data_IF_172741691509
#
_entry.id   IF_172741691509
#
_cell.length_a   1.000
_cell.length_b   1.000
_cell.length_c   1.000
_cell.angle_alpha   90.00
_cell.angle_beta   90.00
_cell.angle_gamma   90.00
#
_symmetry.space_group_name_H-M   'P 1'
#
loop_
_entity.id
_entity.type
_entity.pdbx_description
1 polymer ?
#
# COMPACT_ATOMS: atom_id res chain seq x y z
N UNK A 1 -24.29 40.33 10.35
CA UNK A 1 -23.20 40.86 10.15
C UNK A 1 -22.06 39.81 10.75
N UNK A 2 -22.72 40.10 12.18
CA UNK A 2 -21.61 39.53 13.37
C UNK A 2 -21.32 37.66 13.01
N UNK A 3 -22.29 37.18 13.10
CA UNK A 3 -22.13 35.97 12.78
C UNK A 3 -21.18 35.04 11.77
N UNK A 4 -21.45 35.93 10.57
CA UNK A 4 -20.60 35.73 9.51
C UNK A 4 -19.07 35.76 10.01
N UNK A 5 -19.00 36.69 10.57
CA UNK A 5 -17.23 36.85 10.56
C UNK A 5 -16.83 36.11 12.16
N UNK A 6 -17.53 35.76 12.77
CA UNK A 6 -17.34 34.36 14.17
C UNK A 6 -17.53 33.12 12.95
N UNK A 7 -18.33 32.57 12.59
CA UNK A 7 -17.94 32.08 11.15
C UNK A 7 -16.71 31.39 10.28
N UNK A 8 -16.39 32.53 9.76
CA UNK A 8 -15.13 32.47 9.61
C UNK A 8 -14.08 32.30 10.21
N UNK A 9 -14.14 33.00 11.53
CA UNK A 9 -13.12 32.89 12.34
C UNK A 9 -12.89 31.28 12.80
N UNK A 10 -13.95 30.80 12.98
CA UNK A 10 -14.16 29.51 13.62
C UNK A 10 -13.77 28.81 12.35
N UNK A 11 -13.93 28.89 11.18
CA UNK A 11 -13.17 28.40 10.05
C UNK A 11 -11.96 27.84 9.80
N UNK A 12 -11.25 29.46 10.11
CA UNK A 12 -9.96 29.45 9.75
C UNK A 12 -9.18 29.12 11.47
N UNK A 13 -9.67 29.17 12.19
CA UNK A 13 -8.77 28.33 13.39
C UNK A 13 -8.83 26.91 13.37
N UNK A 14 -10.02 25.89 12.69
CA UNK A 14 -10.21 24.75 12.60
C UNK A 14 -9.27 24.12 11.72
N UNK A 15 -9.08 25.00 10.38
CA UNK A 15 -8.60 24.70 9.85
C UNK A 15 -6.86 24.83 9.83
N UNK A 16 -6.24 25.94 10.73
CA UNK A 16 -5.36 25.92 10.89
C UNK A 16 -4.74 24.71 12.27
N UNK A 17 -5.70 24.68 12.82
CA UNK A 17 -5.67 23.16 13.62
C UNK A 17 -5.50 21.94 12.77
N UNK A 18 -6.13 22.12 12.01
CA UNK A 18 -6.42 20.88 11.22
C UNK A 18 -4.47 20.69 10.20
N UNK A 19 -4.33 21.69 9.61
CA UNK A 19 -3.23 22.30 9.10
C UNK A 19 -2.04 21.79 9.75
N UNK A 20 -2.05 21.93 11.48
CA UNK A 20 -1.04 21.90 12.53
C UNK A 20 -1.09 19.66 13.15
N UNK A 21 -1.74 19.66 12.92
CA UNK A 21 -2.33 18.08 13.22
C UNK A 21 -1.60 17.39 11.65
N UNK A 22 -2.22 17.76 10.34
CA UNK A 22 -1.46 17.37 9.18
C UNK A 22 0.42 17.44 9.22
N UNK A 23 1.01 18.23 9.32
CA UNK A 23 1.92 18.58 9.97
C UNK A 23 2.91 17.65 11.06
N UNK A 24 2.60 18.00 12.23
CA UNK A 24 2.83 16.95 12.95
C UNK A 24 2.76 15.40 12.51
N UNK A 25 1.56 15.24 12.28
CA UNK A 25 1.48 13.59 11.40
C UNK A 25 2.32 13.65 10.53
N UNK A 26 3.22 14.27 9.47
CA UNK A 26 4.03 14.25 8.73
C UNK A 26 5.45 14.08 9.51
N UNK A 27 5.90 14.82 10.09
CA UNK A 27 7.25 14.47 10.84
C UNK A 27 7.12 13.20 11.75
N UNK A 28 6.24 12.82 12.10
CA UNK A 28 6.49 11.95 12.46
C UNK A 28 6.93 9.90 11.76
N UNK A 29 7.54 10.01 12.09
CA UNK A 29 8.86 8.73 11.37
C UNK A 29 8.22 7.62 12.22
N UNK A 30 7.74 7.49 13.13
CA UNK A 30 7.82 6.29 14.23
C UNK A 30 7.16 5.40 13.66
N UNK A 31 7.63 3.97 13.20
CA UNK A 31 6.99 3.10 12.43
C UNK A 31 5.69 2.18 13.40
N UNK A 32 4.61 2.33 12.52
CA UNK A 32 2.98 1.94 12.90
C UNK A 32 3.13 0.62 12.78
N UNK A 33 2.77 -0.44 13.94
CA UNK A 33 2.50 -1.27 13.72
C UNK A 33 0.98 -1.86 14.18
N UNK A 34 1.07 -3.04 13.07
CA UNK A 34 -0.68 -3.69 12.91
C UNK A 34 -0.63 -4.91 12.78
N UNK A 35 -1.97 -5.29 12.78
CA UNK A 35 -2.35 -6.68 12.32
C UNK A 35 -2.60 -6.07 10.68
N UNK A 36 -2.57 -6.70 9.55
CA UNK A 36 -3.37 -6.82 8.21
C UNK A 36 -4.04 -7.38 8.04
N UNK A 37 -5.58 -6.70 7.24
CA UNK A 37 -6.49 -7.09 7.11
C UNK A 37 -6.54 -7.96 5.73
N UNK A 38 -5.92 -7.50 4.97
CA UNK A 38 -5.38 -8.09 3.77
C UNK A 38 -4.12 -9.11 3.32
N UNK A 39 -3.00 -8.82 4.43
CA UNK A 39 -2.23 -10.30 4.40
C UNK A 39 -2.73 -11.36 5.51
N UNK A 40 -2.70 -12.75 4.91
CA UNK A 40 -3.19 -13.70 6.02
C UNK A 40 -1.95 -14.95 5.30
N UNK A 41 -1.37 -15.57 6.76
CA UNK A 41 -0.66 -16.70 6.03
C UNK A 41 -0.96 -17.79 5.05
N UNK A 42 -0.51 -18.67 4.91
CA UNK A 42 -1.43 -20.08 3.80
C UNK A 42 -2.01 -20.78 4.88
N UNK A 43 -2.20 -20.61 5.96
CA UNK A 43 -3.30 -21.10 6.73
C UNK A 43 -4.41 -20.71 6.98
N UNK A 44 -4.71 -19.01 6.93
CA UNK A 44 -5.33 -18.11 7.12
C UNK A 44 -5.34 -17.30 8.29
N UNK A 45 -3.82 -17.45 8.84
CA UNK A 45 -3.43 -16.73 10.36
C UNK A 45 -3.35 -15.09 9.71
N UNK A 46 -3.74 -14.17 11.13
CA UNK A 46 -3.48 -13.07 10.58
C UNK A 46 -1.55 -12.68 10.34
N UNK A 47 -1.72 -11.82 9.34
CA UNK A 47 0.12 -11.02 9.62
C UNK A 47 0.16 -9.74 9.87
N UNK A 48 1.11 -9.86 10.65
CA UNK A 48 1.20 -8.24 11.52
C UNK A 48 2.52 -7.71 11.12
N UNK A 49 2.17 -6.02 10.44
CA UNK A 49 2.76 -5.61 9.57
C UNK A 49 3.27 -4.16 10.65
N UNK A 50 4.75 -3.82 10.56
CA UNK A 50 4.88 -2.81 10.94
C UNK A 50 5.74 -1.94 9.49
N UNK A 51 5.04 -0.80 9.49
CA UNK A 51 5.39 -0.08 8.18
C UNK A 51 6.38 1.61 8.94
N UNK A 52 6.78 2.09 8.24
CA UNK A 52 7.67 3.29 8.25
C UNK A 52 7.77 4.15 6.73
N UNK A 53 7.65 5.00 6.71
CA UNK A 53 8.10 6.28 5.75
C UNK A 53 9.28 7.26 6.01
N UNK A 54 10.10 6.71 5.33
CA UNK A 54 11.36 7.77 5.52
C UNK A 54 11.23 8.74 3.95
N UNK A 55 11.86 9.80 4.07
CA UNK A 55 11.99 10.65 2.84
C UNK A 55 13.51 11.25 3.12
N UNK A 56 14.23 10.62 1.77
CA UNK A 56 15.55 11.04 2.13
C UNK A 56 15.92 11.46 0.51
N UNK A 57 16.85 12.68 0.33
CA UNK A 57 17.05 13.26 -1.01
C UNK A 57 16.50 12.76 -2.37
N UNK A 58 14.96 13.42 -2.08
CA UNK A 58 14.15 13.97 -3.11
C UNK A 58 13.24 11.75 -3.63
N UNK A 59 13.50 11.30 -2.56
CA UNK A 59 12.83 9.48 -2.60
C UNK A 59 12.16 9.43 -1.21
N UNK A 60 11.17 8.51 -1.54
CA UNK A 60 10.10 8.56 -0.65
C UNK A 60 10.82 6.82 -0.60
N UNK A 61 11.21 5.93 1.01
CA UNK A 61 11.51 5.13 1.42
C UNK A 61 10.47 4.34 2.37
N UNK A 62 9.39 3.27 1.64
CA UNK A 62 8.71 2.83 2.35
C UNK A 62 9.79 1.73 2.93
N UNK A 63 9.31 1.43 4.38
CA UNK A 63 10.03 0.32 5.17
C UNK A 63 8.61 -0.54 5.78
N UNK A 64 9.00 -1.91 5.43
CA UNK A 64 7.69 -2.64 5.93
C UNK A 64 8.79 -3.89 6.48
N UNK A 65 8.01 -4.07 7.81
CA UNK A 65 8.65 -5.76 7.97
C UNK A 65 7.13 -6.19 8.49
N UNK A 66 7.00 -7.52 8.33
CA UNK A 66 6.15 -8.37 8.14
C UNK A 66 6.27 -9.50 8.86
N UNK A 67 5.60 -9.97 9.94
CA UNK A 67 5.51 -11.66 10.79
C UNK A 67 4.05 -12.26 10.43
N UNK A 68 4.84 -13.94 10.38
CA UNK A 68 3.93 -14.63 9.95
C UNK A 68 3.37 -15.27 11.17
N UNK A 69 4.14 -15.39 12.07
CA UNK A 69 3.97 -16.25 12.92
C UNK A 69 3.21 -15.51 14.55
N UNK A 70 3.12 -14.00 14.83
CA UNK A 70 2.10 -13.66 15.74
C UNK A 70 2.86 -12.13 15.70
N UNK A 71 2.14 -11.20 17.06
CA UNK A 71 2.68 -9.97 17.16
C UNK A 71 3.73 -9.42 17.58
N UNK A 72 4.90 -10.88 18.42
CA UNK A 72 6.36 -10.49 19.23
C UNK A 72 6.38 -11.95 18.80
N UNK A 73 6.88 -12.08 17.52
CA UNK A 73 7.96 -12.91 16.96
C UNK A 73 9.57 -12.62 17.72
N UNK A 74 10.64 -13.36 17.54
CA UNK A 74 12.05 -12.94 17.63
C UNK A 74 12.07 -12.57 16.50
N UNK A 75 12.90 -11.81 16.90
CA UNK A 75 13.33 -10.29 15.65
C UNK A 75 14.08 -10.87 14.48
N UNK A 76 14.53 -12.32 14.55
CA UNK A 76 15.10 -13.01 13.53
C UNK A 76 13.60 -13.60 11.87
N UNK A 77 12.24 -13.72 12.94
CA UNK A 77 11.05 -13.89 12.07
C UNK A 77 10.67 -12.77 10.95
N UNK A 78 11.21 -11.61 11.42
CA UNK A 78 9.97 -10.31 10.41
C UNK A 78 11.35 -10.20 9.08
N UNK A 79 10.03 -11.16 7.80
CA UNK A 79 10.63 -10.42 6.52
C UNK A 79 10.94 -8.96 6.28
N UNK A 80 11.66 -8.41 5.53
CA UNK A 80 11.50 -7.15 5.37
C UNK A 80 11.80 -6.74 3.93
N UNK A 81 10.78 -6.10 3.73
CA UNK A 81 10.81 -5.06 2.60
C UNK A 81 11.24 -3.67 2.29
N UNK A 82 11.82 -3.04 1.41
CA UNK A 82 11.76 -1.91 0.91
C UNK A 82 11.41 -1.41 -0.30
N UNK A 83 10.38 -0.28 -0.42
CA UNK A 83 9.38 -0.12 -1.69
C UNK A 83 10.11 1.14 -1.79
N UNK A 84 11.16 1.73 -2.41
CA UNK A 84 11.86 3.00 -2.47
C UNK A 84 11.75 3.62 -4.17
N UNK A 85 10.57 4.46 -4.07
CA UNK A 85 9.97 5.58 -4.65
C UNK A 85 10.49 7.09 -4.92
N UNK A 86 10.78 6.82 -6.57
CA UNK A 86 11.12 8.16 -7.33
C UNK A 86 10.61 8.80 -7.89
N UNK A 87 9.84 9.83 -7.76
CA UNK A 87 9.15 10.91 -8.34
C UNK A 87 9.72 11.12 -9.57
N UNK A 88 9.39 11.23 -10.45
CA UNK A 88 9.88 12.48 -11.50
C UNK A 88 8.74 12.84 -12.31
N UNK A 89 9.69 13.52 -13.45
CA UNK A 89 7.88 15.06 -14.10
C UNK A 89 7.85 14.02 -15.38
N UNK A 90 8.29 12.74 -15.59
CA UNK A 90 7.21 12.19 -16.74
C UNK A 90 6.93 10.37 -15.92
N UNK A 91 6.43 10.09 -14.83
CA UNK A 91 6.05 9.16 -14.41
C UNK A 91 7.29 8.53 -13.96
N UNK A 92 6.75 8.41 -12.01
CA UNK A 92 8.04 7.69 -10.75
C UNK A 92 8.20 6.54 -11.62
N UNK A 93 9.22 5.71 -10.49
CA UNK A 93 9.45 4.91 -10.36
C UNK A 93 9.45 3.87 -8.99
N UNK A 94 8.90 2.74 -8.78
CA UNK A 94 8.97 1.81 -7.42
C UNK A 94 10.40 0.86 -7.41
N UNK A 95 11.22 0.91 -6.86
CA UNK A 95 12.45 0.09 -6.82
C UNK A 95 11.86 -0.72 -5.44
N UNK A 96 12.04 -2.54 -5.66
CA UNK A 96 12.03 -3.19 -4.70
C UNK A 96 12.85 -4.28 -4.01
N UNK A 97 12.84 -3.73 -2.82
CA UNK A 97 14.32 -4.43 -1.97
C UNK A 97 13.77 -5.76 -1.25
N UNK A 98 14.12 -6.98 -1.47
CA UNK A 98 13.54 -7.84 0.14
C UNK A 98 14.91 -7.50 0.64
N UNK A 99 14.93 -7.21 1.71
CA UNK A 99 16.13 -6.89 2.98
C UNK A 99 16.47 -8.28 3.67
N UNK A 100 17.80 -8.25 4.50
CA UNK A 100 18.03 -9.54 5.06
C UNK A 100 16.78 -9.76 6.76
N UNK A 101 16.39 -10.32 7.08
CA UNK A 101 15.90 -10.43 8.01
C UNK A 101 16.76 -9.92 9.51
N UNK A 102 16.81 -9.72 10.48
CA UNK A 102 17.60 -9.65 12.02
C UNK A 102 17.22 -8.51 12.78
N UNK A 103 18.11 -8.63 13.87
CA UNK A 103 17.32 -7.64 14.73
C UNK A 103 17.29 -5.59 14.54
N UNK A 104 18.64 -5.36 13.83
CA UNK A 104 18.22 -4.19 13.26
C UNK A 104 16.92 -3.47 12.78
N UNK A 105 16.69 -2.31 13.39
CA UNK A 105 15.15 -1.63 12.41
C UNK A 105 15.79 -1.41 11.65
N UNK A 106 14.63 -1.50 10.56
CA UNK A 106 15.24 -0.88 8.81
C UNK A 106 15.99 0.23 8.98
N UNK A 107 16.94 0.22 8.46
CA UNK A 107 18.16 1.12 8.35
C UNK A 107 17.90 1.82 6.70
N UNK A 108 18.18 2.74 6.23
CA UNK A 108 18.49 3.37 4.77
C UNK A 108 19.64 2.71 4.54
N UNK A 109 20.89 1.96 4.81
CA UNK A 109 21.97 0.82 4.66
C UNK A 109 21.16 -0.45 3.79
N UNK A 110 20.60 -0.50 3.18
CA UNK A 110 19.25 -1.34 2.23
C UNK A 110 20.75 -2.48 1.64
N UNK A 111 20.61 -3.59 2.17
CA UNK A 111 21.42 -4.36 1.48
C UNK A 111 20.17 -5.62 1.15
N UNK A 112 19.99 -4.96 -0.22
CA UNK A 112 19.08 -6.69 -0.66
C UNK A 112 19.94 -7.37 -0.68
N UNK A 113 18.89 -8.45 -0.70
CA UNK A 113 18.64 -10.20 -1.19
C UNK A 113 17.54 -10.57 -2.19
N UNK A 114 17.87 -11.98 -3.22
CA UNK A 114 16.88 -11.70 -3.60
C UNK A 114 15.61 -12.20 -3.14
N UNK A 115 14.26 -11.54 -3.97
CA UNK A 115 12.98 -12.01 -3.41
C UNK A 115 12.74 -13.30 -2.77
N UNK A 116 11.85 -13.28 -1.68
CA UNK A 116 11.46 -14.25 -1.07
C UNK A 116 9.67 -14.53 -2.10
N UNK A 117 9.28 -13.76 -2.33
CA UNK A 117 8.26 -13.60 -2.98
C UNK A 117 7.97 -12.50 -3.90
N UNK A 118 6.78 -12.91 -4.60
CA UNK A 118 6.48 -11.84 -6.43
C UNK A 118 6.04 -10.48 -5.76
N UNK A 119 6.91 -9.75 -5.78
CA UNK A 119 6.57 -8.50 -4.72
C UNK A 119 4.82 -7.98 -5.88
N UNK A 120 4.84 -7.89 -7.16
CA UNK A 120 4.24 -7.59 -8.54
C UNK A 120 2.59 -8.09 -8.30
N UNK A 121 2.55 -8.90 -7.41
CA UNK A 121 1.25 -9.86 -7.18
C UNK A 121 0.51 -8.88 -6.53
N UNK A 122 1.29 -7.76 -5.33
CA UNK A 122 0.12 -7.16 -4.28
C UNK A 122 0.69 -5.60 -4.83
N UNK A 123 1.54 -5.59 -5.49
CA UNK A 123 2.24 -3.97 -5.84
C UNK A 123 2.67 -3.75 -7.14
N UNK A 124 1.58 -3.94 -7.66
CA UNK A 124 1.97 -3.68 -9.54
C UNK A 124 2.06 -2.34 -10.15
N UNK A 125 1.82 -1.28 -9.23
CA UNK A 125 2.20 0.47 -8.91
C UNK A 125 3.07 0.95 -7.87
N UNK A 126 3.61 0.50 -7.61
CA UNK A 126 4.71 0.98 -5.98
C UNK A 126 3.79 0.47 -4.96
N UNK A 127 3.70 1.70 -4.19
CA UNK A 127 3.34 1.01 -2.95
C UNK A 127 1.85 1.06 -2.75
N UNK A 128 1.21 0.08 -1.92
CA UNK A 128 -0.24 -0.11 -1.84
C UNK A 128 -1.01 0.60 -1.09
N UNK A 129 -1.88 1.05 -0.74
CA UNK A 129 -3.03 1.42 0.51
C UNK A 129 -2.82 0.53 1.40
N UNK A 130 -2.28 1.03 2.86
CA UNK A 130 -2.11 0.53 3.98
C UNK A 130 -3.36 0.53 4.61
N UNK A 131 -3.68 -1.24 4.97
CA UNK A 131 -5.10 -1.53 5.57
C UNK A 131 -5.27 -2.47 6.67
N UNK A 132 -5.00 -1.86 8.23
CA UNK A 132 -4.97 -2.42 9.17
C UNK A 132 -6.53 -3.19 9.41
N UNK A 133 -6.36 -4.07 10.04
CA UNK A 133 -7.16 -4.59 11.16
C UNK A 133 -7.58 -4.13 11.98
N UNK A 134 -8.20 -2.63 12.17
CA UNK A 134 -8.80 -2.21 13.18
C UNK A 134 -9.72 -2.38 14.38
N UNK A 135 -9.97 -3.96 14.39
CA UNK A 135 -11.06 -4.55 15.13
C UNK A 135 -10.12 -5.48 15.71
N UNK A 136 -8.56 -5.67 15.22
CA UNK A 136 -8.05 -6.35 15.65
C UNK A 136 -8.10 -7.10 17.44
N UNK A 137 -7.77 -8.05 18.37
CA UNK A 137 -7.80 -8.12 19.63
C UNK A 137 -6.10 -8.53 19.57
N UNK A 138 -5.22 -8.65 18.75
CA UNK A 138 -3.86 -8.70 19.04
C UNK A 138 -3.24 -7.27 19.36
N UNK A 139 -3.67 -6.46 18.41
CA UNK A 139 -3.21 -5.05 18.01
C UNK A 139 -3.92 -4.10 17.79
N UNK A 140 -4.04 -2.88 18.60
CA UNK A 140 -5.08 -2.01 18.66
C UNK A 140 -4.45 -0.97 17.59
N UNK A 141 -4.68 0.06 16.87
CA UNK A 141 -3.88 0.81 16.49
C UNK A 141 -4.89 2.02 16.70
N UNK A 142 -3.93 3.01 17.35
CA UNK A 142 -3.66 4.24 18.12
C UNK A 142 -4.93 5.26 17.21
N UNK A 143 -5.50 6.55 17.68
CA UNK A 143 -6.04 7.03 16.91
C UNK A 143 -4.99 8.04 15.98
N UNK A 144 -4.38 8.24 16.64
CA UNK A 144 -3.02 8.95 16.22
C UNK A 144 -2.72 8.33 15.05
N UNK A 145 -1.87 7.28 15.09
CA UNK A 145 -2.00 6.14 13.97
C UNK A 145 -2.85 5.61 12.49
N UNK A 146 -4.14 6.26 12.78
CA UNK A 146 -4.95 5.86 11.78
C UNK A 146 -5.18 7.79 11.57
N UNK A 147 -4.78 8.29 11.96
CA UNK A 147 -4.53 9.23 11.37
C UNK A 147 -3.57 9.74 10.13
N UNK A 148 -2.47 9.09 10.53
CA UNK A 148 -0.60 8.91 9.83
C UNK A 148 -1.15 7.99 8.76
N UNK A 149 -2.01 6.70 8.94
CA UNK A 149 -2.52 5.91 7.74
C UNK A 149 -3.38 6.04 6.72
N UNK A 150 -4.11 7.53 7.44
CA UNK A 150 -5.07 7.86 6.32
C UNK A 150 -4.28 9.04 4.97
N UNK A 151 -2.85 10.21 5.96
CA UNK A 151 -2.19 10.59 4.85
C UNK A 151 -1.30 10.11 4.33
N UNK A 152 -0.69 8.53 4.92
CA UNK A 152 0.38 7.70 3.80
C UNK A 152 -0.48 7.24 2.64
N UNK A 153 -1.97 7.28 3.19
CA UNK A 153 -2.28 6.56 1.98
C UNK A 153 -2.64 7.48 1.06
N UNK A 154 -3.48 8.86 1.28
CA UNK A 154 -3.30 10.13 0.42
C UNK A 154 -1.65 10.87 -0.09
N UNK A 155 -0.61 10.10 0.46
CA UNK A 155 0.38 10.20 -0.15
C UNK A 155 0.88 8.86 -1.39
N UNK A 156 0.34 7.94 -0.78
CA UNK A 156 0.62 6.27 -1.99
C UNK A 156 -0.21 6.52 -3.20
N UNK A 157 -1.62 8.05 -2.84
CA UNK A 157 -2.36 7.43 -4.15
C UNK A 157 -1.55 8.59 -5.29
N UNK A 158 -1.35 10.05 -4.56
CA UNK A 158 -0.02 10.93 -5.05
C UNK A 158 0.20 10.45 -5.68
N UNK A 159 1.16 9.02 -5.95
CA UNK A 159 2.13 8.86 -6.33
C UNK A 159 2.22 8.48 -8.10
N UNK A 160 0.82 8.69 -8.27
CA UNK A 160 0.00 8.08 -9.83
C UNK A 160 0.64 6.63 -10.41
N UNK A 161 0.81 6.84 -11.98
CA UNK A 161 1.08 5.80 -11.96
C UNK A 161 2.82 5.14 -12.11
N UNK A 162 3.45 4.45 -11.95
CA UNK A 162 4.83 4.09 -11.58
C UNK A 162 5.40 3.14 -12.52
N UNK A 163 6.30 2.80 -12.49
CA UNK A 163 7.21 1.59 -13.18
C UNK A 163 7.90 1.08 -11.62
N UNK A 164 7.59 -0.38 -12.31
CA UNK A 164 7.62 -0.99 -10.48
C UNK A 164 9.33 -1.95 -11.42
N UNK A 165 9.61 -2.33 -10.56
CA UNK A 165 10.92 -3.13 -10.22
C UNK A 165 11.70 -4.00 -9.92
N UNK A 166 12.84 -5.09 -9.47
CA UNK A 166 13.12 -5.09 -8.54
C UNK A 166 14.82 -5.65 -8.54
N UNK A 167 15.50 -5.07 -7.44
CA UNK A 167 16.53 -4.96 -7.37
C UNK A 167 17.53 -6.12 -7.97
N UNK A 168 16.90 -7.30 -7.13
CA UNK A 168 17.59 -8.67 -6.90
C UNK A 168 16.42 -9.56 -7.10
N UNK A 169 15.84 -10.27 -8.28
CA UNK A 169 15.09 -11.30 -8.61
C UNK A 169 15.41 -12.61 -8.94
N UNK A 170 16.75 -12.98 -8.73
CA UNK A 170 17.21 -14.14 -8.48
C UNK A 170 17.15 -15.02 -8.13
N UNK A 171 15.90 -15.02 -7.15
CA UNK A 171 15.40 -16.26 -6.32
C UNK A 171 14.46 -16.78 -6.53
N UNK A 172 13.37 -15.46 -6.93
CA UNK A 172 12.03 -14.98 -7.37
C UNK A 172 11.31 -13.77 -8.25
N UNK A 173 10.61 -14.30 -9.15
CA UNK A 173 10.76 -13.16 -10.00
C UNK A 173 9.76 -12.16 -9.55
N UNK A 174 9.84 -11.29 -10.07
CA UNK A 174 9.43 -9.75 -10.08
C UNK A 174 7.96 -9.74 -9.94
N UNK A 175 7.70 -10.02 -11.23
CA UNK A 175 6.52 -10.26 -11.96
C UNK A 175 6.90 -11.80 -13.14
N UNK A 176 6.05 -12.46 -13.12
CA UNK A 176 5.55 -13.30 -14.00
C UNK A 176 5.66 -13.11 -15.66
N UNK A 177 6.45 -13.62 -16.21
CA UNK A 177 6.83 -12.99 -17.58
C UNK A 177 5.34 -13.64 -18.98
N UNK A 178 4.99 -15.08 -18.61
CA UNK A 178 4.37 -15.62 -19.39
C UNK A 178 3.00 -14.60 -19.79
N UNK A 179 2.20 -14.83 -21.08
CA UNK A 179 1.25 -14.31 -21.04
C UNK A 179 -0.27 -14.70 -20.44
N UNK A 180 -0.56 -15.34 -20.07
CA UNK A 180 -1.48 -15.85 -19.34
C UNK A 180 -1.52 -14.87 -17.97
N UNK A 181 -0.46 -14.87 -17.12
CA UNK A 181 -0.48 -13.87 -15.73
C UNK A 181 -0.09 -12.40 -16.19
N UNK A 182 0.08 -12.07 -17.81
CA UNK A 182 0.34 -10.61 -17.96
C UNK A 182 -1.24 -10.40 -19.16
N UNK A 183 -2.35 -10.97 -19.05
CA UNK A 183 -3.66 -10.70 -19.50
C UNK A 183 -4.12 -9.31 -18.31
N UNK A 184 -4.53 -8.08 -19.00
CA UNK A 184 -5.03 -7.09 -18.49
C UNK A 184 -6.34 -7.53 -18.50
N UNK A 185 -6.61 -7.16 -16.93
CA UNK A 185 -7.70 -7.02 -16.76
C UNK A 185 -8.82 -5.41 -17.29
N UNK A 186 -10.02 -6.03 -17.91
CA UNK A 186 -11.02 -4.60 -19.18
C UNK A 186 -11.99 -4.43 -18.12
N UNK A 187 -12.21 -5.12 -17.46
CA UNK A 187 -13.59 -4.03 -16.11
C UNK A 187 -14.04 -2.61 -15.93
N UNK A 188 -14.83 -2.10 -16.48
CA UNK A 188 -14.95 -1.09 -16.79
C UNK A 188 -14.51 -0.42 -15.34
N UNK A 189 -15.53 -0.79 -14.28
CA UNK A 189 -15.14 0.08 -12.67
C UNK A 189 -14.01 0.02 -12.74
N UNK A 190 -13.26 -0.76 -12.85
CA UNK A 190 -11.49 -0.99 -12.82
C UNK A 190 -10.84 -0.07 -13.27
N UNK A 191 -11.08 -0.25 -14.62
CA UNK A 191 -10.18 0.88 -15.78
C UNK A 191 -10.30 1.98 -15.70
N UNK A 192 -11.25 2.78 -14.66
CA UNK A 192 -11.01 3.97 -14.68
C UNK A 192 -10.07 4.39 -13.40
N UNK A 193 -9.58 3.92 -12.48
CA UNK A 193 -8.47 4.35 -11.72
C UNK A 193 -7.21 3.08 -12.24
N UNK A 194 -7.32 2.10 -13.16
CA UNK A 194 -6.17 1.05 -13.36
C UNK A 194 -6.28 1.27 -14.74
N UNK A 195 -5.52 2.41 -15.06
CA UNK A 195 -5.53 2.50 -16.50
C UNK A 195 -3.76 3.11 -17.13
N UNK A 196 -2.78 3.35 -17.74
CA UNK A 196 -1.93 4.00 -18.09
C UNK A 196 -1.87 5.33 -18.40
N UNK A 197 -3.29 5.40 -18.99
CA UNK A 197 -3.18 6.75 -19.72
C UNK A 197 -3.41 8.25 -19.06
N UNK A 198 -3.96 8.19 -17.73
CA UNK A 198 -4.35 9.18 -16.65
C UNK A 198 -3.15 9.98 -15.68
N UNK A 199 -2.99 10.81 -15.76
CA UNK A 199 -1.97 11.32 -14.57
C UNK A 199 -2.58 10.41 -13.22
N UNK A 200 -3.61 10.60 -12.74
CA UNK A 200 -3.49 9.85 -11.73
C UNK A 200 -4.10 7.99 -11.44
N UNK A 201 -4.05 7.80 -12.82
CA UNK A 201 -3.92 6.28 -12.66
C UNK A 201 -3.34 5.53 -11.98
N UNK A 202 -3.38 4.14 -11.70
CA UNK A 202 -2.34 3.46 -10.94
C UNK A 202 -2.23 2.27 -11.83
N UNK A 203 -1.43 2.32 -12.80
CA UNK A 203 -1.47 1.38 -13.81
C UNK A 203 -2.70 0.16 -14.02
N UNK A 204 -2.07 -0.72 -14.94
CA UNK A 204 -2.96 -1.71 -14.93
C UNK A 204 -2.72 -2.68 -14.15
N UNK A 205 -3.72 -3.31 -14.20
CA UNK A 205 -4.36 -4.57 -13.47
C UNK A 205 -4.48 -5.85 -14.43
N UNK A 206 -3.35 -6.71 -14.25
CA UNK A 206 -3.44 -8.03 -14.56
C UNK A 206 -3.47 -9.50 -13.97
N UNK A 207 -3.88 -10.83 -14.55
CA UNK A 207 -4.48 -11.86 -13.35
C UNK A 207 -3.00 -12.33 -12.76
N UNK A 208 -1.78 -11.72 -12.59
CA UNK A 208 -0.61 -11.79 -11.27
C UNK A 208 -1.80 -11.29 -10.06
N UNK A 209 -2.35 -10.18 -10.26
CA UNK A 209 -3.23 -9.14 -9.32
C UNK A 209 -4.36 -10.03 -9.10
N UNK A 210 -5.27 -11.21 -9.13
CA UNK A 210 -6.05 -11.86 -8.91
C UNK A 210 -6.57 -12.05 -7.68
N UNK A 211 -5.32 -12.38 -6.45
CA UNK A 211 -5.68 -12.73 -5.21
C UNK A 211 -5.93 -11.42 -4.01
N UNK A 212 -5.62 -9.84 -4.78
CA UNK A 212 -5.21 -8.68 -4.41
C UNK A 212 -6.93 -8.37 -4.73
N UNK A 213 -7.18 -8.82 -6.11
CA UNK A 213 -8.38 -8.38 -6.69
C UNK A 213 -9.39 -8.85 -5.91
N UNK A 214 -9.63 -10.17 -5.85
CA UNK A 214 -10.23 -10.73 -5.22
C UNK A 214 -10.73 -10.38 -3.76
N UNK A 215 -9.49 -10.18 -2.99
CA UNK A 215 -9.80 -10.00 -1.41
C UNK A 215 -10.66 -8.35 -1.23
N UNK A 216 -10.00 -7.82 -2.42
CA UNK A 216 -11.04 -6.63 -2.56
C UNK A 216 -12.18 -6.41 -2.96
N UNK A 217 -12.69 -7.17 -4.00
CA UNK A 217 -14.05 -7.42 -4.02
C UNK A 217 -15.21 -7.82 -2.88
N UNK A 218 -14.46 -9.32 -2.09
CA UNK A 218 -15.12 -9.80 -1.49
C UNK A 218 -15.34 -8.95 0.17
N UNK A 219 -14.52 -7.86 0.81
CA UNK A 219 -14.71 -7.32 1.08
C UNK A 219 -14.88 -5.60 1.14
N UNK A 220 -15.88 -5.81 -0.06
CA UNK A 220 -16.46 -4.31 -0.62
C UNK A 220 -14.70 -3.18 -0.33
N UNK A 221 -13.94 -3.46 -0.67
CA UNK A 221 -12.61 -2.34 -0.45
C UNK A 221 -12.46 -1.47 -1.55
N UNK A 222 -13.19 -1.57 -2.82
CA UNK A 222 -12.97 -1.28 -3.95
C UNK A 222 -13.06 0.56 -3.84
N UNK A 223 -12.20 1.23 -4.58
CA UNK A 223 -12.25 2.59 -4.81
C UNK A 223 -13.64 3.29 -4.83
N UNK A 224 -13.94 4.73 -4.97
CA UNK A 224 -12.88 5.31 -3.83
C UNK A 224 -13.77 5.32 -2.59
N UNK A 225 -14.71 4.90 -2.32
CA UNK A 225 -15.08 4.34 -0.69
C UNK A 225 -16.39 3.25 -0.59
N UNK A 226 -15.70 1.75 -1.27
CA UNK A 226 -16.45 0.74 -0.90
C UNK A 226 -18.08 0.68 -1.69
N UNK A 227 -17.65 1.36 -3.50
CA UNK A 227 -19.11 1.11 -4.06
C UNK A 227 -19.40 -0.18 -4.03
N UNK A 228 -20.52 -0.52 -4.53
CA UNK A 228 -21.13 -1.40 -4.86
C UNK A 228 -20.55 -1.79 -6.89
N UNK A 229 -19.99 -2.47 -6.57
CA UNK A 229 -19.59 -3.11 -8.06
C UNK A 229 -21.23 -3.17 -8.87
N UNK A 230 -21.56 -2.92 -10.24
CA UNK A 230 -22.36 -3.18 -10.58
C UNK A 230 -22.47 -4.97 -11.06
N UNK A 231 -23.65 -5.77 -11.13
CA UNK A 231 -23.65 -7.17 -11.05
C UNK A 231 -22.57 -7.75 -12.11
N UNK A 232 -22.79 -6.75 -13.70
CA UNK A 232 -21.83 -7.11 -14.26
C UNK A 232 -20.48 -7.05 -14.48
N UNK A 233 -20.15 -6.16 -13.75
CA UNK A 233 -18.75 -6.28 -13.26
C UNK A 233 -18.01 -7.09 -12.68
N UNK A 234 -18.77 -7.60 -11.33
CA UNK A 234 -18.78 -8.10 -10.67
C UNK A 234 -18.65 -9.95 -11.02
N UNK A 235 -19.13 -9.90 -12.14
CA UNK A 235 -19.23 -11.38 -13.38
C UNK A 235 -18.36 -11.22 -14.10
N UNK A 236 -17.08 -10.24 -14.88
CA UNK A 236 -16.61 -10.16 -15.47
C UNK A 236 -15.29 -10.44 -14.67
N UNK A 237 -15.33 -9.73 -12.97
CA UNK A 237 -14.04 -10.04 -12.53
C UNK A 237 -13.90 -11.59 -12.04
N UNK A 238 -14.99 -12.18 -11.27
CA UNK A 238 -15.17 -13.68 -11.60
C UNK A 238 -14.61 -14.13 -12.58
N UNK A 239 -15.54 -14.09 -13.79
CA UNK A 239 -14.87 -14.70 -15.06
C UNK A 239 -13.53 -14.55 -15.16
N UNK A 240 -12.62 -13.65 -14.96
CA UNK A 240 -11.10 -13.57 -14.98
C UNK A 240 -10.25 -14.02 -13.89
N UNK A 241 -11.54 -14.30 -13.18
CA UNK A 241 -10.91 -15.69 -12.00
C UNK A 241 -10.60 -16.78 -11.78
N UNK A 242 -11.26 -17.45 -12.82
CA UNK A 242 -11.64 -18.83 -13.26
C UNK A 242 -10.32 -19.59 -14.41
N UNK A 243 -10.26 -18.25 -15.01
CA UNK A 243 -9.36 -18.43 -16.30
C UNK A 243 -7.93 -18.59 -15.95
#
# INVERSE_FOLDING_TARGET
MSWIANLIKLTLLLALSFAGLTFFAWLDHSPIFFESLESKTVKGDPVFNRIQLQTDNGKDVWLMEQSHIGPNPQNLDWDKIAIVVKENRNGGAAEFLQLMPGDEPISLGLKSIGLKASCFMCHSNGPRAIRPNYNSNAVRVSVWNKIRITIWNLKIKSYGPMRSHAIDSSRKPFRYEHSGANQVLTVTSCTKCHNSQSRFGRGELTKQNFQSIRFMVENNFMPPLGFSLPVSDRKKLMEFAEL
#
